data_IF_489517660206
#
_entry.id   IF_489517660206
#
_cell.length_a   1.000
_cell.length_b   1.000
_cell.length_c   1.000
_cell.angle_alpha   90.00
_cell.angle_beta   90.00
_cell.angle_gamma   90.00
#
_symmetry.space_group_name_H-M   'P 1'
#
loop_
_entity.id
_entity.type
_entity.pdbx_description
1 polymer ?
#
# COMPACT_ATOMS: atom_id res chain seq x y z
N UNK A 1 -10.59 -26.43 4.72
CA UNK A 1 -10.85 -25.74 4.27
C UNK A 1 -9.52 -24.77 3.09
N UNK A 2 -9.23 -25.36 2.23
CA UNK A 2 -8.26 -24.87 1.29
C UNK A 2 -8.85 -24.98 -0.26
N UNK A 3 -9.69 -23.00 -0.37
CA UNK A 3 -9.96 -22.98 -2.24
C UNK A 3 -10.36 -21.29 -1.98
N UNK A 4 -9.35 -20.91 -2.77
CA UNK A 4 -9.58 -19.98 -3.46
C UNK A 4 -8.62 -19.77 -5.10
N UNK A 5 -9.45 -19.81 -5.79
CA UNK A 5 -9.48 -20.03 -7.36
C UNK A 5 -10.19 -19.16 -7.90
N UNK A 6 -9.55 -17.80 -8.82
CA UNK A 6 -10.14 -17.35 -9.67
C UNK A 6 -9.58 -16.71 -10.21
N UNK A 7 -9.48 -16.30 -11.46
CA UNK A 7 -8.59 -15.78 -12.48
C UNK A 7 -9.25 -14.17 -12.62
N UNK A 8 -7.86 -13.02 -13.08
CA UNK A 8 -8.21 -11.43 -13.14
C UNK A 8 -7.93 -10.73 -12.33
N UNK A 9 -7.16 -9.11 -12.64
CA UNK A 9 -6.03 -9.22 -13.55
C UNK A 9 -4.33 -9.75 -12.76
N UNK A 10 -3.82 -10.21 -13.24
CA UNK A 10 -1.95 -10.35 -13.14
C UNK A 10 -2.65 -10.48 -11.48
N UNK A 11 -2.80 -10.98 -10.47
CA UNK A 11 -2.37 -11.69 -9.08
C UNK A 11 -2.07 -11.14 -7.60
N UNK A 12 -3.59 -10.30 -7.65
CA UNK A 12 -3.08 -9.86 -6.53
C UNK A 12 -4.59 -10.38 -5.47
N UNK A 13 -4.09 -11.49 -4.59
CA UNK A 13 -5.18 -11.79 -3.39
C UNK A 13 -5.72 -10.86 -3.19
N UNK A 14 -7.11 -11.65 -2.69
CA UNK A 14 -8.28 -10.90 -2.04
C UNK A 14 -7.09 -10.75 -0.61
N UNK A 15 -6.36 -11.37 0.28
CA UNK A 15 -5.77 -10.85 1.14
C UNK A 15 -4.80 -9.60 0.96
N UNK A 16 -4.06 -9.31 -0.44
CA UNK A 16 -3.35 -8.67 -0.34
C UNK A 16 -4.32 -7.01 -0.52
N UNK A 17 -5.53 -7.21 -1.26
CA UNK A 17 -6.54 -6.17 -1.23
C UNK A 17 -6.69 -5.45 -0.02
N UNK A 18 -6.78 -6.46 0.63
CA UNK A 18 -7.15 -6.28 2.39
C UNK A 18 -6.30 -5.78 2.87
N UNK A 19 -5.07 -5.76 2.67
CA UNK A 19 -3.88 -5.81 3.01
C UNK A 19 -3.45 -3.86 2.61
N UNK A 20 -4.07 -4.04 1.32
CA UNK A 20 -3.74 -2.71 1.05
C UNK A 20 -4.68 -1.60 1.32
N UNK A 21 -6.15 -2.11 1.74
CA UNK A 21 -6.88 -0.88 2.17
C UNK A 21 -6.74 -0.65 3.79
N UNK A 22 -5.90 -1.52 4.33
CA UNK A 22 -5.52 -1.53 6.00
C UNK A 22 -4.60 -0.47 5.78
N UNK A 23 -3.13 -0.56 4.75
CA UNK A 23 -2.21 0.02 4.71
C UNK A 23 -2.61 1.48 4.59
N UNK A 24 -3.69 1.69 3.93
CA UNK A 24 -4.49 3.21 3.45
C UNK A 24 -5.00 3.62 4.33
N UNK A 25 -5.88 3.06 5.79
CA UNK A 25 -6.85 3.04 6.58
C UNK A 25 -6.27 3.19 7.78
N UNK A 26 -4.90 2.10 8.44
CA UNK A 26 -4.88 1.81 9.40
C UNK A 26 -3.20 2.72 9.86
N UNK A 27 -2.19 2.80 8.61
CA UNK A 27 -1.25 3.55 8.89
C UNK A 27 -1.24 4.85 8.93
N UNK A 28 -0.96 5.18 9.81
CA UNK A 28 -0.94 6.90 10.34
C UNK A 28 0.19 7.14 9.84
N UNK A 29 1.54 6.67 9.71
CA UNK A 29 2.51 7.23 9.62
C UNK A 29 2.76 7.42 7.82
N UNK A 30 1.94 6.51 7.21
CA UNK A 30 1.51 6.58 5.92
C UNK A 30 0.42 7.70 5.43
N UNK A 31 -0.38 7.65 6.28
CA UNK A 31 -1.43 8.74 6.00
C UNK A 31 -0.73 10.56 6.27
N UNK A 32 -0.16 10.57 7.59
CA UNK A 32 0.33 11.90 7.82
C UNK A 32 1.17 12.19 6.48
N UNK A 33 2.57 10.73 6.23
CA UNK A 33 3.33 10.85 5.47
C UNK A 33 2.83 11.28 3.79
N UNK A 34 1.34 10.99 3.49
CA UNK A 34 0.99 11.51 2.30
C UNK A 34 -0.20 12.82 2.02
N UNK A 35 -0.76 13.00 3.86
CA UNK A 35 -1.87 14.62 3.83
C UNK A 35 -0.75 15.61 3.63
N UNK A 36 0.51 15.52 4.05
CA UNK A 36 1.76 16.71 4.68
C UNK A 36 2.27 16.53 3.14
N UNK A 37 2.55 15.68 2.26
CA UNK A 37 3.15 15.91 1.05
C UNK A 37 4.12 16.11 1.17
N UNK A 38 5.04 16.77 2.52
CA UNK A 38 6.73 17.30 2.11
C UNK A 38 6.68 17.21 3.48
N UNK A 39 8.21 16.98 4.37
CA UNK A 39 8.54 16.63 5.58
C UNK A 39 9.64 15.31 6.19
N UNK A 40 9.83 15.41 7.14
CA UNK A 40 10.69 14.06 7.33
C UNK A 40 9.90 12.64 7.44
N UNK A 41 8.21 12.89 7.76
CA UNK A 41 7.11 11.84 7.95
C UNK A 41 7.11 11.17 5.94
N UNK A 42 7.45 12.18 5.11
CA UNK A 42 7.17 12.06 3.75
C UNK A 42 7.84 11.04 3.31
N UNK A 43 9.25 11.86 3.61
CA UNK A 43 10.61 10.79 3.38
C UNK A 43 10.97 9.64 4.40
N UNK A 44 10.67 9.52 5.05
CA UNK A 44 10.66 8.34 5.89
C UNK A 44 9.34 7.22 5.25
N UNK A 45 8.10 7.21 4.99
CA UNK A 45 7.34 6.51 4.15
C UNK A 45 8.09 6.29 2.89
N UNK A 46 8.38 7.35 2.18
CA UNK A 46 9.31 6.72 1.11
C UNK A 46 10.13 6.26 1.36
N UNK A 47 11.31 5.87 2.12
CA UNK A 47 12.46 5.02 2.72
C UNK A 47 11.91 4.11 2.85
N UNK A 48 10.80 3.74 3.74
CA UNK A 48 9.95 2.27 4.02
C UNK A 48 9.46 1.73 3.62
N UNK A 49 8.78 2.57 1.98
CA UNK A 49 8.08 1.97 0.89
C UNK A 49 9.25 1.28 0.18
N UNK A 50 10.56 1.81 -0.23
CA UNK A 50 11.97 1.51 -1.09
C UNK A 50 12.54 0.80 -0.74
N UNK A 51 12.66 0.57 0.76
CA UNK A 51 13.48 -0.76 1.33
C UNK A 51 12.28 -2.01 1.56
N UNK A 52 11.12 -1.72 0.93
CA UNK A 52 10.15 -2.92 1.37
C UNK A 52 9.97 -3.31 2.84
N UNK A 53 10.48 -2.58 3.84
CA UNK A 53 10.44 -2.45 5.19
C UNK A 53 8.85 -2.78 6.12
N UNK A 54 7.70 -2.38 5.25
CA UNK A 54 6.46 -2.70 5.70
C UNK A 54 5.74 -3.67 4.75
N UNK A 55 5.08 -4.80 4.97
CA UNK A 55 4.49 -5.88 3.75
C UNK A 55 3.32 -5.20 3.65
N UNK A 56 2.72 -4.42 4.22
CA UNK A 56 1.52 -3.16 3.93
C UNK A 56 1.66 -2.41 2.59
N UNK A 57 2.56 -1.86 2.54
CA UNK A 57 3.34 -0.55 1.90
C UNK A 57 3.71 -1.72 0.12
N UNK A 58 3.90 -2.58 0.36
CA UNK A 58 4.34 -3.78 -0.91
C UNK A 58 3.39 -4.40 -1.13
N UNK A 59 2.01 -4.63 -0.41
CA UNK A 59 0.88 -4.87 -0.90
C UNK A 59 -0.06 -3.72 -1.76
N UNK A 60 0.06 -2.52 -1.07
CA UNK A 60 -0.53 -1.46 -1.80
C UNK A 60 -0.15 -0.79 -3.10
N UNK A 61 1.47 -1.05 -3.10
CA UNK A 61 2.27 -0.57 -4.51
C UNK A 61 1.56 -1.90 -5.49
N UNK A 62 1.54 -3.25 -5.20
CA UNK A 62 1.41 -4.25 -5.84
C UNK A 62 -0.28 -4.11 -6.44
N UNK A 63 -1.25 -3.76 -5.78
CA UNK A 63 -2.56 -3.59 -5.76
C UNK A 63 -2.69 -2.24 -6.27
N UNK A 64 -2.25 -1.13 -6.35
CA UNK A 64 -2.33 0.35 -6.80
C UNK A 64 -1.46 0.77 -8.18
N UNK A 65 -0.52 -0.44 -8.35
CA UNK A 65 0.96 0.23 -8.87
C UNK A 65 1.14 1.29 -8.85
N UNK A 66 1.04 1.88 -7.48
CA UNK A 66 1.94 3.67 -6.98
C UNK A 66 2.00 3.28 -5.68
N UNK A 67 3.37 3.73 -5.40
CA UNK A 67 3.75 3.41 -3.77
C UNK A 67 3.06 3.85 -2.98
N UNK A 68 3.15 3.56 -1.70
CA UNK A 68 2.57 3.78 -0.61
C UNK A 68 2.62 5.21 -0.11
N UNK A 69 3.73 5.84 -0.12
CA UNK A 69 3.83 7.18 0.31
C UNK A 69 3.08 8.19 -0.88
N UNK A 70 2.68 7.31 -2.08
CA UNK A 70 1.53 8.38 -3.09
C UNK A 70 0.36 8.23 -2.67
N UNK A 71 -0.70 9.51 -3.05
CA UNK A 71 -2.12 8.71 -2.98
C UNK A 71 -2.76 8.05 -4.01
N UNK A 72 -3.27 7.19 -3.53
CA UNK A 72 -3.92 5.94 -4.49
C UNK A 72 -4.32 7.25 -5.83
N UNK A 73 -4.73 6.35 -7.02
CA UNK A 73 -5.24 7.01 -8.32
C UNK A 73 -6.64 7.13 -8.13
N UNK A 74 -7.61 8.34 -7.29
CA UNK A 74 -8.64 8.44 -6.87
C UNK A 74 -9.52 7.64 -7.73
N UNK A 75 -10.07 6.60 -7.75
CA UNK A 75 -11.22 6.09 -8.76
C UNK A 75 -12.84 6.67 -8.58
#
# INVERSE_FOLDING_TARGET
MAETSGPVPAQVDEKTRKRADMCMNKCTVCKLGREKGSGFFHWMVKMEAKLKLCPWCRAYEKVYGVPAYEKPPQT
#
